data_IF_426953495129
#
_entry.id   IF_426953495129
#
_cell.length_a   1.000
_cell.length_b   1.000
_cell.length_c   1.000
_cell.angle_alpha   90.00
_cell.angle_beta   90.00
_cell.angle_gamma   90.00
#
_symmetry.space_group_name_H-M   'P 1'
#
loop_
_entity.id
_entity.type
_entity.pdbx_description
1 polymer ?
#
# COMPACT_ATOMS: atom_id res chain seq x y z
N UNK A 1 9.50 -27.88 -8.48
CA UNK A 1 9.35 -25.93 -7.97
C UNK A 1 8.89 -26.22 -6.91
N UNK A 2 10.12 -25.00 -6.33
CA UNK A 2 9.77 -24.85 -4.44
C UNK A 2 8.11 -24.17 -4.61
N UNK A 3 7.47 -24.83 -4.12
CA UNK A 3 5.91 -24.18 -3.71
C UNK A 3 5.93 -22.89 -2.80
N UNK A 4 6.60 -22.03 -3.09
CA UNK A 4 6.81 -20.75 -2.57
C UNK A 4 5.30 -20.10 -2.56
N UNK A 5 5.22 -19.56 -1.11
CA UNK A 5 3.65 -18.63 -0.77
C UNK A 5 3.31 -17.95 -2.29
N UNK A 6 2.12 -17.13 -1.61
CA UNK A 6 1.84 -15.95 -2.97
C UNK A 6 1.69 -14.80 -1.59
N UNK A 7 2.35 -13.38 -2.21
CA UNK A 7 2.13 -11.99 -1.59
C UNK A 7 1.48 -11.09 -2.48
N UNK A 8 0.07 -11.22 -1.84
CA UNK A 8 -0.44 -10.70 -2.24
C UNK A 8 -0.84 -8.74 -1.39
N UNK A 9 -0.72 -7.84 -2.39
CA UNK A 9 -0.83 -6.52 -1.81
C UNK A 9 -1.76 -5.94 -2.29
N UNK A 10 -2.47 -5.20 -1.13
CA UNK A 10 -4.02 -4.03 -1.41
C UNK A 10 -3.31 -2.82 -1.27
N UNK A 11 -3.14 -1.84 -2.42
CA UNK A 11 -3.31 -0.31 -2.04
C UNK A 11 -4.03 0.66 -3.29
N UNK A 12 -3.95 1.75 -2.44
CA UNK A 12 -4.99 2.53 -2.99
C UNK A 12 -4.90 3.67 -3.14
N UNK A 13 -5.65 4.38 -3.86
CA UNK A 13 -5.11 5.90 -4.36
C UNK A 13 -5.71 7.05 -3.05
N UNK A 14 -6.04 6.38 -2.32
CA UNK A 14 -6.47 7.22 -1.28
C UNK A 14 -7.11 6.64 0.01
N UNK A 15 -7.20 6.71 1.19
CA UNK A 15 -7.36 5.91 2.79
C UNK A 15 -9.03 6.14 2.36
N UNK A 16 -9.59 5.11 2.99
CA UNK A 16 -10.78 5.02 3.18
C UNK A 16 -11.54 4.13 1.97
N UNK A 17 -10.49 3.54 0.88
CA UNK A 17 -11.23 2.54 -0.55
C UNK A 17 -11.67 1.53 0.07
N UNK A 18 -11.90 0.89 0.82
CA UNK A 18 -12.24 -0.10 1.21
C UNK A 18 -11.06 -1.62 1.68
N UNK A 19 -9.80 -0.88 1.62
CA UNK A 19 -8.69 -2.24 1.60
C UNK A 19 -8.87 -3.23 2.77
N UNK A 20 -9.29 -2.81 3.90
CA UNK A 20 -9.43 -3.21 5.56
C UNK A 20 -10.58 -4.35 4.89
N UNK A 21 -11.42 -3.65 4.56
CA UNK A 21 -12.68 -4.87 4.22
C UNK A 21 -12.57 -5.82 3.58
N UNK A 22 -11.90 -5.38 2.14
CA UNK A 22 -11.49 -6.06 0.77
C UNK A 22 -10.12 -7.08 1.78
N UNK A 23 -9.30 -7.16 2.78
CA UNK A 23 -8.65 -8.11 3.48
C UNK A 23 -8.87 -8.94 4.18
N UNK A 24 -10.03 -8.20 5.37
CA UNK A 24 -10.64 -9.33 5.95
C UNK A 24 -11.72 -10.76 5.09
N UNK A 25 -12.35 -9.97 4.15
CA UNK A 25 -13.10 -10.77 3.04
C UNK A 25 -12.48 -11.83 2.86
N UNK A 26 -11.38 -11.05 1.92
CA UNK A 26 -10.14 -12.07 0.94
C UNK A 26 -9.56 -13.60 2.25
N UNK A 27 -9.18 -12.66 3.17
CA UNK A 27 -8.61 -13.70 4.69
C UNK A 27 -9.60 -14.92 4.17
N UNK A 28 -11.10 -14.40 4.90
CA UNK A 28 -11.81 -15.25 5.17
C UNK A 28 -12.26 -16.62 4.36
N UNK A 29 -12.25 -15.86 2.90
CA UNK A 29 -12.42 -16.58 2.30
C UNK A 29 -11.43 -17.74 1.47
N UNK A 30 -10.02 -17.33 1.70
CA UNK A 30 -8.76 -18.05 0.83
C UNK A 30 -8.39 -19.00 2.70
N UNK A 31 -8.86 -18.78 3.50
CA UNK A 31 -8.46 -19.08 4.80
C UNK A 31 -9.10 -20.89 4.53
N UNK A 32 -10.22 -20.69 3.90
CA UNK A 32 -10.51 -22.40 3.60
C UNK A 32 -9.98 -23.33 2.71
N UNK A 33 -9.21 -22.59 1.88
CA UNK A 33 -8.04 -23.72 0.93
C UNK A 33 -6.81 -23.13 1.73
N UNK A 34 -6.32 -22.25 2.04
CA UNK A 34 -4.61 -22.59 2.41
C UNK A 34 -5.02 -21.33 3.82
N UNK A 35 -3.70 -21.74 4.68
CA UNK A 35 -3.43 -20.50 5.40
C UNK A 35 -2.75 -19.32 5.39
N UNK A 36 -3.10 -18.37 5.44
CA UNK A 36 -3.31 -16.93 5.32
C UNK A 36 -2.50 -15.91 6.28
N UNK A 37 -1.70 -15.35 6.19
CA UNK A 37 -1.28 -14.25 7.02
C UNK A 37 -1.29 -12.66 6.66
N UNK A 38 -2.17 -12.07 7.85
CA UNK A 38 -2.34 -10.59 6.83
C UNK A 38 -1.46 -9.54 7.69
N UNK A 39 -1.15 -8.71 7.45
CA UNK A 39 -0.43 -7.67 7.71
C UNK A 39 -0.86 -6.01 7.15
N UNK A 40 -0.17 -5.13 8.11
CA UNK A 40 -0.49 -4.42 7.59
C UNK A 40 1.01 -2.78 8.08
N UNK A 41 0.96 -2.29 6.73
CA UNK A 41 2.58 -1.41 7.42
C UNK A 41 1.59 -0.26 7.05
N UNK A 42 2.52 0.95 7.47
CA UNK A 42 3.78 0.68 8.37
C UNK A 42 3.28 -0.39 10.04
N UNK A 43 4.31 -0.86 10.64
CA UNK A 43 4.20 -2.14 11.53
C UNK A 43 4.07 -1.30 13.43
N UNK A 44 2.68 0.01 13.50
CA UNK A 44 3.28 0.33 14.32
C UNK A 44 2.93 -0.20 15.78
N UNK A 45 2.96 -1.43 16.20
CA UNK A 45 3.13 -2.01 17.11
C UNK A 45 5.04 -2.49 17.03
N UNK A 46 5.47 -2.14 16.38
CA UNK A 46 7.29 -2.49 16.75
C UNK A 46 7.78 -1.44 17.03
N UNK A 47 8.99 -1.54 17.37
CA UNK A 47 9.89 -0.33 17.44
C UNK A 47 10.54 0.24 15.97
N UNK A 48 10.61 -0.75 14.79
CA UNK A 48 10.73 -0.64 13.65
C UNK A 48 10.25 0.23 12.90
N UNK A 49 9.03 0.39 13.33
CA UNK A 49 8.16 1.92 12.87
C UNK A 49 8.47 2.79 13.40
N UNK A 50 9.23 3.06 14.53
CA UNK A 50 9.31 4.21 14.78
C UNK A 50 10.04 5.48 14.34
N UNK A 51 10.53 5.60 13.94
CA UNK A 51 11.31 6.44 12.61
C UNK A 51 10.06 6.91 12.01
N UNK A 52 9.40 5.83 11.26
CA UNK A 52 8.21 6.40 10.08
C UNK A 52 7.33 6.80 11.27
N UNK A 53 6.85 6.92 12.54
CA UNK A 53 5.69 7.47 13.40
C UNK A 53 6.40 8.80 13.76
N UNK A 54 7.62 9.29 13.98
CA UNK A 54 8.17 10.75 14.37
C UNK A 54 8.01 11.04 13.22
N UNK A 55 7.76 10.68 11.96
CA UNK A 55 7.90 11.22 9.92
C UNK A 55 6.11 11.68 10.41
N UNK A 56 5.72 10.96 10.47
CA UNK A 56 4.21 11.00 10.11
C UNK A 56 3.43 12.21 11.04
N UNK A 57 4.12 12.36 12.16
CA UNK A 57 4.12 13.50 13.29
C UNK A 57 4.84 14.67 13.09
N UNK A 58 5.47 15.03 11.84
CA UNK A 58 6.24 16.17 11.29
C UNK A 58 7.42 16.36 12.49
N UNK A 59 7.79 15.44 13.51
CA UNK A 59 8.93 15.35 14.34
C UNK A 59 10.22 15.40 13.70
N UNK A 60 10.62 15.18 12.33
CA UNK A 60 11.85 14.98 11.95
C UNK A 60 12.31 16.29 11.13
N UNK A 61 10.73 16.97 10.57
CA UNK A 61 11.18 18.14 10.14
C UNK A 61 10.08 17.87 9.05
N UNK A 62 9.95 19.09 7.69
CA UNK A 62 8.84 18.95 7.00
C UNK A 62 9.22 18.34 5.86
N UNK A 63 8.46 17.71 4.99
CA UNK A 63 8.15 16.72 3.74
C UNK A 63 9.38 17.57 2.75
N UNK A 64 9.49 18.90 2.19
CA UNK A 64 10.13 19.26 1.61
C UNK A 64 12.04 19.17 1.77
N UNK A 65 11.58 19.18 3.54
CA UNK A 65 13.47 19.33 4.13
C UNK A 65 14.44 18.07 4.04
N UNK A 66 13.57 17.08 4.23
CA UNK A 66 14.19 15.53 4.42
C UNK A 66 14.06 14.61 3.04
N UNK A 67 15.45 14.37 2.40
CA UNK A 67 15.40 13.86 1.09
C UNK A 67 14.37 12.11 1.14
N UNK A 68 13.67 12.06 0.01
CA UNK A 68 12.97 11.05 -0.38
C UNK A 68 14.08 9.50 0.21
N UNK A 69 14.94 9.35 -0.23
CA UNK A 69 16.11 8.51 0.25
C UNK A 69 16.06 7.85 1.83
N UNK A 70 16.20 9.20 2.59
CA UNK A 70 15.83 8.95 3.78
C UNK A 70 14.55 8.61 4.51
N UNK A 71 13.09 9.31 3.81
CA UNK A 71 11.94 8.79 4.36
C UNK A 71 11.92 7.15 3.68
N UNK A 72 11.91 7.04 2.93
CA UNK A 72 12.35 5.91 2.38
C UNK A 72 12.77 4.63 3.07
N UNK A 73 14.03 5.15 3.83
CA UNK A 73 14.79 4.10 4.73
C UNK A 73 13.96 4.16 5.57
N UNK A 74 13.13 4.68 6.71
CA UNK A 74 12.20 4.57 7.83
C UNK A 74 11.49 3.81 7.08
N UNK A 75 10.75 3.52 6.66
CA UNK A 75 9.83 2.39 5.91
C UNK A 75 10.88 1.02 5.47
N UNK A 76 11.30 1.28 4.85
CA UNK A 76 11.94 -0.07 4.05
C UNK A 76 12.76 -0.95 5.59
N UNK A 77 13.45 -0.09 7.09
CA UNK A 77 13.48 -1.10 8.10
C UNK A 77 12.72 -1.53 8.37
N UNK A 78 11.47 -0.67 8.79
CA UNK A 78 9.72 -1.21 9.14
C UNK A 78 9.61 -2.56 8.23
N UNK A 79 9.60 -2.48 7.15
CA UNK A 79 9.45 -3.99 5.80
C UNK A 79 10.46 -4.79 6.06
N UNK A 80 11.60 -4.78 6.54
CA UNK A 80 12.52 -5.48 6.39
C UNK A 80 12.69 -6.35 7.53
N UNK A 81 12.30 -5.62 9.15
CA UNK A 81 12.05 -6.05 10.08
C UNK A 81 11.13 -7.00 10.43
N UNK A 82 9.78 -6.81 9.50
CA UNK A 82 9.21 -7.60 9.37
C UNK A 82 8.99 -8.97 8.86
N UNK A 83 9.88 -8.26 7.58
CA UNK A 83 9.39 -9.86 6.37
C UNK A 83 10.65 -10.82 6.95
N UNK A 84 11.55 -10.72 7.94
CA UNK A 84 12.91 -11.31 8.25
C UNK A 84 12.12 -12.37 9.09
N UNK A 85 11.57 -11.46 10.03
CA UNK A 85 11.28 -12.00 11.90
C UNK A 85 9.59 -13.33 11.69
N UNK A 86 8.91 -12.57 10.38
CA UNK A 86 7.36 -12.76 10.99
C UNK A 86 7.09 -13.52 9.26
N UNK A 87 7.61 -12.46 8.29
CA UNK A 87 6.57 -13.15 7.07
C UNK A 87 7.02 -14.19 6.10
N UNK A 88 8.78 -14.08 6.27
CA UNK A 88 9.74 -14.87 5.47
C UNK A 88 9.20 -16.58 5.62
N UNK A 89 9.41 -16.93 6.79
CA UNK A 89 9.26 -18.32 7.20
C UNK A 89 7.66 -18.69 6.42
N UNK A 90 6.04 -17.79 6.53
CA UNK A 90 4.76 -18.16 6.18
C UNK A 90 5.39 -18.25 4.34
N UNK A 91 6.05 -17.40 4.21
CA UNK A 91 6.09 -17.29 2.50
C UNK A 91 6.94 -18.83 1.85
N UNK A 92 7.80 -19.04 2.82
CA UNK A 92 8.67 -20.03 2.27
C UNK A 92 7.91 -21.32 2.60
N UNK A 93 6.91 -21.55 3.45
CA UNK A 93 5.83 -22.54 3.56
C UNK A 93 5.12 -23.04 2.75
N UNK A 94 4.88 -21.74 1.50
CA UNK A 94 3.54 -22.19 0.58
C UNK A 94 2.57 -21.14 1.17
N UNK A 95 2.42 -20.28 2.29
CA UNK A 95 1.18 -20.06 2.69
C UNK A 95 1.05 -18.37 2.10
N UNK A 96 0.04 -17.97 1.97
CA UNK A 96 -0.50 -17.15 1.40
C UNK A 96 -0.57 -15.80 2.64
N UNK A 97 0.13 -14.32 1.87
CA UNK A 97 0.58 -13.41 3.03
C UNK A 97 -0.50 -12.26 2.45
N UNK A 98 -1.16 -11.47 2.81
CA UNK A 98 -1.79 -10.12 2.61
C UNK A 98 -1.58 -9.01 3.09
N UNK A 99 -1.16 -8.48 2.68
CA UNK A 99 -0.79 -6.58 2.93
C UNK A 99 -1.59 -5.94 2.65
N UNK A 100 -2.17 -4.86 3.55
CA UNK A 100 -2.08 -3.55 3.94
C UNK A 100 -1.03 -2.60 3.45
N UNK A 101 -1.07 -1.97 2.40
CA UNK A 101 0.14 -1.54 2.27
C UNK A 101 1.72 -2.54 1.59
N UNK A 102 2.24 -1.73 1.11
CA UNK A 102 3.86 -2.32 1.03
C UNK A 102 5.01 -1.44 0.68
N UNK A 103 5.91 -1.89 -0.16
CA UNK A 103 6.63 -1.09 -1.16
C UNK A 103 6.06 -0.30 -1.90
N UNK A 104 4.97 -0.88 -2.52
CA UNK A 104 3.98 -0.40 -3.31
C UNK A 104 3.47 1.19 -3.35
N UNK A 105 3.48 1.38 -1.54
CA UNK A 105 2.63 2.83 -0.94
C UNK A 105 4.18 4.12 -0.95
N UNK A 106 5.59 3.21 -0.67
CA UNK A 106 7.18 3.93 -1.28
C UNK A 106 6.88 4.06 -2.34
N UNK A 107 6.54 3.73 -3.65
CA UNK A 107 6.64 3.61 -4.98
C UNK A 107 5.66 5.35 -5.33
N UNK A 108 4.29 5.18 -4.51
CA UNK A 108 3.32 6.37 -4.66
C UNK A 108 4.04 7.87 -3.57
N UNK A 109 4.58 7.51 -2.90
CA UNK A 109 4.74 8.72 -1.86
C UNK A 109 6.21 9.70 -1.90
N UNK A 110 7.12 8.30 -2.49
CA UNK A 110 8.34 9.21 -2.55
C UNK A 110 8.93 9.48 -3.55
N UNK A 111 7.84 9.29 -4.15
CA UNK A 111 7.92 10.16 -6.26
C UNK A 111 7.04 11.50 -6.50
N UNK A 112 6.41 11.76 -5.13
CA UNK A 112 5.69 13.03 -5.10
C UNK A 112 6.40 14.48 -5.17
N UNK A 113 7.92 14.60 -5.54
CA UNK A 113 9.12 15.32 -5.78
C UNK A 113 9.58 15.50 -6.95
N UNK A 114 9.02 14.37 -7.71
CA UNK A 114 9.52 13.93 -9.02
C UNK A 114 9.23 15.05 -10.01
N UNK A 115 10.04 15.57 -10.60
CA UNK A 115 9.22 16.75 -11.96
C UNK A 115 8.79 16.34 -13.04
N UNK A 116 9.66 15.16 -13.09
CA UNK A 116 9.36 14.10 -14.68
C UNK A 116 9.21 13.03 -14.38
N UNK A 117 8.24 12.35 -15.32
CA UNK A 117 8.25 10.66 -15.48
C UNK A 117 9.57 9.88 -15.45
N UNK A 118 10.57 10.55 -16.01
CA UNK A 118 11.66 9.48 -15.43
C UNK A 118 12.31 9.62 -14.44
N UNK A 119 12.16 10.45 -13.86
CA UNK A 119 12.80 10.58 -12.53
C UNK A 119 11.53 10.30 -11.86
N UNK A 120 10.47 10.01 -11.76
CA UNK A 120 9.47 8.91 -10.91
C UNK A 120 10.34 7.76 -11.24
N UNK A 121 10.20 7.06 -12.82
CA UNK A 121 10.74 5.68 -13.05
C UNK A 121 11.88 5.52 -12.47
N UNK A 122 13.11 6.23 -12.24
CA UNK A 122 14.74 6.08 -11.78
C UNK A 122 13.94 5.71 -9.99
N UNK A 123 13.58 6.41 -9.90
CA UNK A 123 13.05 6.52 -7.91
C UNK A 123 12.54 5.23 -8.27
N UNK A 124 11.33 4.67 -8.84
CA UNK A 124 10.87 3.05 -8.23
C UNK A 124 11.74 2.10 -8.56
N UNK A 125 12.79 2.23 -9.85
CA UNK A 125 13.89 1.40 -9.64
C UNK A 125 14.78 1.33 -8.55
N UNK A 126 15.51 2.37 -8.29
CA UNK A 126 15.94 2.47 -7.30
C UNK A 126 15.28 1.99 -5.79
N UNK A 127 13.95 2.01 -5.27
CA UNK A 127 13.23 1.38 -4.15
C UNK A 127 13.06 0.18 -4.48
N UNK A 128 13.17 -0.17 -6.15
CA UNK A 128 12.80 -2.02 -6.00
C UNK A 128 14.15 -2.78 -5.90
N UNK A 129 15.37 -1.78 -6.43
CA UNK A 129 16.84 -2.31 -6.26
C UNK A 129 16.97 -2.49 -4.62
N UNK A 130 16.87 -1.36 -3.75
CA UNK A 130 17.17 -0.59 -2.60
C UNK A 130 16.16 -1.97 -1.92
N UNK A 131 14.89 -2.80 -2.03
CA UNK A 131 14.41 -3.20 -1.09
C UNK A 131 14.53 -4.82 -1.08
N UNK A 132 14.01 -4.77 -2.38
CA UNK A 132 14.32 -6.64 -3.23
C UNK A 132 15.10 -6.77 -3.24
N UNK A 133 16.49 -6.42 -3.87
CA UNK A 133 17.86 -7.06 -3.76
C UNK A 133 18.43 -7.10 -2.91
N UNK A 134 18.51 -5.84 -2.07
CA UNK A 134 19.69 -5.26 -1.07
C UNK A 134 18.95 -5.96 0.20
N UNK A 135 17.79 -5.68 0.68
CA UNK A 135 17.25 -6.11 1.55
C UNK A 135 17.13 -7.14 1.81
N UNK A 136 16.18 -7.80 0.75
CA UNK A 136 15.81 -8.94 0.48
C UNK A 136 14.55 -9.64 1.17
N UNK A 137 13.71 -8.53 0.77
CA UNK A 137 11.86 -8.67 1.32
C UNK A 137 11.43 -8.98 -0.39
N UNK A 138 10.34 -9.43 -0.02
CA UNK A 138 9.53 -10.77 -1.08
C UNK A 138 9.07 -9.47 -1.99
N UNK A 139 9.15 -9.75 -3.33
CA UNK A 139 8.52 -9.21 -4.30
C UNK A 139 6.86 -9.49 -4.42
N UNK A 140 5.72 -8.45 -4.43
CA UNK A 140 4.69 -9.02 -4.52
C UNK A 140 4.04 -9.74 -5.78
N UNK A 141 3.35 -10.69 -5.97
CA UNK A 141 3.17 -11.65 -6.71
C UNK A 141 2.02 -11.24 -7.48
N UNK A 142 1.19 -10.47 -6.72
CA UNK A 142 -0.11 -9.54 -6.91
C UNK A 142 -0.40 -8.34 -6.32
N UNK A 143 -0.43 -7.32 -6.78
CA UNK A 143 -0.78 -6.03 -6.36
C UNK A 143 -2.02 -5.61 -6.67
N UNK A 144 -3.28 -5.38 -6.23
CA UNK A 144 -4.54 -5.00 -6.54
C UNK A 144 -4.57 -3.42 -5.68
N UNK A 145 -4.77 -3.12 -7.21
CA UNK A 145 -5.10 -1.17 -7.00
C UNK A 145 -6.49 -0.79 -6.94
N UNK A 146 -6.62 0.36 -5.53
CA UNK A 146 -8.18 0.12 -5.52
C UNK A 146 -8.06 1.60 -5.67
N UNK A 147 -8.48 2.09 -7.29
CA UNK A 147 -8.87 3.10 -7.73
C UNK A 147 -10.74 3.76 -7.55
N UNK A 148 -10.95 4.79 -7.92
CA UNK A 148 -12.11 5.74 -7.56
C UNK A 148 -11.91 7.17 -8.16
N UNK A 149 -13.22 7.79 -8.43
CA UNK A 149 -13.50 9.05 -8.44
C UNK A 149 -12.72 10.16 -7.10
N UNK A 150 -11.83 11.10 -7.74
CA UNK A 150 -11.14 11.29 -6.57
C UNK A 150 -12.08 12.64 -5.69
N UNK A 151 -13.18 13.18 -6.45
CA UNK A 151 -13.82 13.90 -5.63
C UNK A 151 -14.80 13.42 -4.78
N UNK A 152 -15.52 11.92 -5.16
CA UNK A 152 -16.11 11.04 -4.48
C UNK A 152 -15.43 10.36 -3.22
N UNK A 153 -14.14 9.78 -3.24
CA UNK A 153 -13.34 9.65 -2.24
C UNK A 153 -13.15 10.23 -1.83
N UNK A 154 -12.50 11.67 -1.97
CA UNK A 154 -12.30 12.99 -1.00
C UNK A 154 -13.32 13.03 0.09
N UNK A 155 -14.90 13.19 -0.48
CA UNK A 155 -16.19 13.21 0.26
C UNK A 155 -16.20 12.25 1.30
N UNK A 156 -16.27 10.82 0.90
CA UNK A 156 -15.94 9.77 1.68
C UNK A 156 -15.37 9.58 3.13
N UNK A 157 -13.46 10.31 2.33
CA UNK A 157 -12.96 10.29 3.56
C UNK A 157 -13.36 11.17 4.63
N UNK A 158 -13.30 12.35 3.98
CA UNK A 158 -13.73 13.70 4.95
C UNK A 158 -14.92 13.29 5.93
N UNK A 159 -16.08 12.61 5.48
CA UNK A 159 -17.14 12.17 6.50
C UNK A 159 -16.61 11.15 7.46
N UNK A 160 -15.66 10.32 7.40
CA UNK A 160 -15.14 9.36 8.00
C UNK A 160 -14.23 10.67 9.14
N UNK A 161 -13.17 11.44 8.84
CA UNK A 161 -12.38 11.62 9.72
C UNK A 161 -13.31 12.50 10.64
N UNK A 162 -14.24 13.33 10.33
CA UNK A 162 -15.13 14.11 11.32
C UNK A 162 -15.78 13.33 12.14
N UNK A 163 -15.95 11.96 12.09
CA UNK A 163 -16.53 11.18 12.64
C UNK A 163 -15.80 10.85 13.33
N UNK A 164 -14.61 10.28 13.58
CA UNK A 164 -14.06 9.68 14.28
C UNK A 164 -12.47 10.81 15.11
N UNK A 165 -12.58 12.07 14.69
CA UNK A 165 -11.68 12.71 15.38
C UNK A 165 -10.14 12.60 15.08
N UNK A 166 -9.91 11.74 14.00
CA UNK A 166 -8.68 11.08 14.15
C UNK A 166 -8.04 12.68 13.30
N UNK A 167 -6.57 12.72 14.20
CA UNK A 167 -5.37 13.51 13.90
C UNK A 167 -5.05 13.14 12.61
N UNK A 168 -4.77 14.14 11.46
CA UNK A 168 -4.20 14.23 10.02
C UNK A 168 -2.45 13.92 10.71
N UNK A 169 -1.91 13.22 9.43
CA UNK A 169 -1.03 13.19 9.31
C UNK A 169 -0.18 14.32 7.96
N UNK A 170 1.67 14.49 8.14
CA UNK A 170 1.87 15.43 7.36
C UNK A 170 1.61 15.07 5.98
N UNK A 171 1.15 14.11 5.51
CA UNK A 171 0.44 14.08 3.99
C UNK A 171 -0.94 14.16 3.76
N UNK A 172 -1.51 14.31 5.06
CA UNK A 172 -3.16 14.45 5.04
C UNK A 172 -3.47 16.04 5.20
N UNK A 173 -2.34 16.84 5.49
CA UNK A 173 -2.05 18.45 5.50
C UNK A 173 -2.87 19.39 4.68
N UNK A 174 -3.16 18.41 3.33
CA UNK A 174 -4.45 19.29 2.53
C UNK A 174 -4.63 18.97 1.13
N UNK A 175 -5.90 19.35 0.95
CA UNK A 175 -6.32 18.91 -0.31
C UNK A 175 -5.28 18.66 -1.40
N UNK A 176 -4.51 19.61 -1.76
CA UNK A 176 -3.25 19.36 -2.93
C UNK A 176 -2.48 18.31 -2.70
N UNK A 177 -1.77 18.16 -1.57
CA UNK A 177 -1.15 17.46 -1.22
C UNK A 177 -1.76 15.72 -1.72
N UNK A 178 -3.42 15.67 -0.87
CA UNK A 178 -4.05 14.29 -1.25
C UNK A 178 -4.16 14.31 -2.97
N UNK A 179 -4.38 15.55 -3.94
CA UNK A 179 -4.58 14.92 -4.76
C UNK A 179 -2.97 14.75 -5.83
N UNK A 180 -2.06 15.26 -5.56
CA UNK A 180 -0.78 14.75 -5.85
C UNK A 180 -0.38 13.24 -5.48
N UNK A 181 -0.75 12.87 -4.39
CA UNK A 181 -0.69 11.29 -4.18
C UNK A 181 -1.54 10.41 -5.12
N UNK A 182 -3.04 11.16 -5.49
CA UNK A 182 -3.72 10.10 -6.31
C UNK A 182 -3.08 10.17 -7.61
N UNK A 183 -2.83 10.85 -7.80
CA UNK A 183 -2.21 11.48 -9.45
C UNK A 183 -0.59 10.29 -9.50
N UNK A 184 -0.11 10.37 -8.18
CA UNK A 184 1.04 9.56 -8.25
C UNK A 184 0.98 8.16 -8.26
N UNK A 185 -0.57 7.91 -7.65
CA UNK A 185 -1.07 6.42 -7.69
C UNK A 185 -1.12 6.03 -8.88
N UNK A 186 -2.60 6.64 -9.84
CA UNK A 186 -2.43 6.63 -10.94
C UNK A 186 -1.13 6.14 -12.08
N UNK A 187 -0.42 7.20 -11.84
CA UNK A 187 0.93 6.91 -12.87
C UNK A 187 1.92 5.60 -12.04
N UNK A 188 1.55 4.99 -11.05
CA UNK A 188 2.32 4.39 -10.43
C UNK A 188 1.96 2.80 -10.78
N UNK A 189 0.42 2.79 -10.72
CA UNK A 189 -0.25 1.97 -11.04
C UNK A 189 -0.05 1.58 -12.55
N UNK A 190 -0.11 2.37 -13.53
CA UNK A 190 -0.01 2.03 -14.85
C UNK A 190 1.05 1.85 -15.05
N UNK A 191 2.24 2.69 -14.53
CA UNK A 191 3.66 2.14 -14.58
C UNK A 191 3.69 0.77 -14.12
N UNK A 192 3.72 0.54 -13.31
CA UNK A 192 3.76 -0.88 -12.61
C UNK A 192 2.50 -2.16 -13.26
N UNK A 193 1.72 -1.66 -14.08
CA UNK A 193 0.19 -2.57 -14.69
C UNK A 193 -0.31 -3.37 -13.31
N UNK A 194 -0.16 -2.64 -12.18
CA UNK A 194 -1.24 -3.28 -11.64
C UNK A 194 -2.91 -3.89 -11.69
N UNK A 195 -2.44 -4.07 -11.11
CA UNK A 195 -4.63 -5.11 -11.27
C UNK A 195 -5.52 -3.82 -10.99
N UNK A 196 -5.87 -3.63 -11.67
CA UNK A 196 -6.69 -2.45 -10.72
C UNK A 196 -8.37 -3.16 -10.84
N UNK A 197 -8.75 -2.33 -9.53
CA UNK A 197 -10.46 -2.64 -9.16
C UNK A 197 -10.94 -0.95 -8.67
N UNK A 198 -11.88 -0.96 -10.04
CA UNK A 198 -12.91 0.36 -9.71
C UNK A 198 -14.00 0.15 -8.41
N UNK A 199 -13.61 1.34 -7.09
CA UNK A 199 -14.50 1.43 -5.88
C UNK A 199 -15.56 2.47 -6.11
N UNK A 200 -15.70 2.91 -6.99
CA UNK A 200 -16.61 4.02 -7.15
C UNK A 200 -17.45 3.60 -8.71
N UNK A 201 -18.95 3.80 -8.50
CA UNK A 201 -19.38 4.13 -9.93
C UNK A 201 -20.40 5.14 -9.54
N UNK A 202 -20.51 6.03 -10.45
CA UNK A 202 -21.19 7.63 -10.44
C UNK A 202 -20.26 8.21 -9.07
N UNK A 203 -20.96 8.73 -8.20
CA UNK A 203 -20.47 9.58 -7.11
C UNK A 203 -21.19 8.74 -5.71
N UNK A 204 -20.68 7.71 -6.07
CA UNK A 204 -20.88 6.41 -4.87
C UNK A 204 -19.67 5.23 -4.70
N UNK A 205 -19.99 5.17 -3.73
CA UNK A 205 -18.79 3.44 -3.56
C UNK A 205 -19.88 2.76 -3.80
N UNK A 206 -19.48 1.75 -4.55
CA UNK A 206 -19.95 0.33 -5.19
C UNK A 206 -19.75 -0.54 -3.37
N UNK A 207 -21.16 -1.44 -3.76
CA UNK A 207 -21.14 -2.40 -2.67
C UNK A 207 -19.72 -3.23 -2.24
N UNK A 208 -19.71 -3.85 -0.95
CA UNK A 208 -18.46 -4.29 -0.59
C UNK A 208 -18.27 -5.83 -1.54
N UNK A 209 -19.35 -6.26 -1.65
CA UNK A 209 -19.67 -7.65 -2.17
C UNK A 209 -19.27 -7.76 -3.94
N UNK A 210 -19.58 -6.40 -4.29
CA UNK A 210 -19.29 -5.87 -6.14
C UNK A 210 -17.63 -5.90 -6.14
N UNK A 211 -17.25 -5.24 -5.23
CA UNK A 211 -15.81 -4.67 -5.13
C UNK A 211 -15.02 -6.44 -4.97
N UNK A 212 -15.37 -7.13 -3.63
CA UNK A 212 -15.27 -8.63 -3.33
C UNK A 212 -15.11 -9.53 -4.13
N UNK A 213 -15.44 -9.29 -5.50
CA UNK A 213 -16.22 -10.16 -6.63
C UNK A 213 -15.15 -9.92 -7.63
N UNK A 214 -14.52 -8.85 -8.13
CA UNK A 214 -13.24 -8.43 -8.66
C UNK A 214 -11.87 -8.49 -8.30
N UNK A 215 -11.90 -8.52 -6.62
CA UNK A 215 -10.64 -8.90 -5.82
C UNK A 215 -10.52 -9.89 -6.32
N UNK A 216 -11.71 -11.18 -5.77
CA UNK A 216 -11.08 -12.40 -6.61
C UNK A 216 -11.07 -12.94 -7.16
N UNK A 217 -11.42 -12.49 -8.69
CA UNK A 217 -11.25 -13.03 -9.81
C UNK A 217 -10.00 -12.83 -10.25
N UNK A 218 -9.20 -11.52 -9.91
CA UNK A 218 -7.79 -11.06 -9.99
C UNK A 218 -7.11 -12.67 -9.21
N UNK A 219 -7.45 -12.59 -7.79
CA UNK A 219 -6.78 -13.75 -6.70
C UNK A 219 -6.86 -15.09 -7.60
N UNK A 220 -7.69 -15.19 -8.13
CA UNK A 220 -8.17 -17.12 -8.31
C UNK A 220 -7.20 -17.12 -10.14
N UNK A 221 -6.63 -16.03 -10.25
CA UNK A 221 -5.81 -15.53 -11.56
C UNK A 221 -4.39 -16.37 -11.34
N UNK A 222 -3.80 -16.02 -10.06
CA UNK A 222 -2.98 -16.35 -9.29
C UNK A 222 -2.50 -17.88 -9.09
N UNK A 223 -3.40 -18.68 -8.70
CA UNK A 223 -4.07 -20.07 -9.00
C UNK A 223 -3.06 -21.18 -9.89
#
# INVERSE_FOLDING_TARGET
>A
MENKGKLIVLEGACDGVGKSTQLELLESELSKDTECKRWHFPSYGFASSDMVRLFLKGKLGKLDEIPDEVIESYYAIDREYVWRNYLKKYYAEGKTILLDRYTTSSFIYQTLKCKTEDEKKDMIAKMKAYEYYNLGIGEPDLVIFFNGDFDTLTKLRLARENNAGIQKDIFEASVDTQRKIYESAQFVSEYLKWDTVNVTEGNAMRSKEDIHQDVMKLVRKLR
#
